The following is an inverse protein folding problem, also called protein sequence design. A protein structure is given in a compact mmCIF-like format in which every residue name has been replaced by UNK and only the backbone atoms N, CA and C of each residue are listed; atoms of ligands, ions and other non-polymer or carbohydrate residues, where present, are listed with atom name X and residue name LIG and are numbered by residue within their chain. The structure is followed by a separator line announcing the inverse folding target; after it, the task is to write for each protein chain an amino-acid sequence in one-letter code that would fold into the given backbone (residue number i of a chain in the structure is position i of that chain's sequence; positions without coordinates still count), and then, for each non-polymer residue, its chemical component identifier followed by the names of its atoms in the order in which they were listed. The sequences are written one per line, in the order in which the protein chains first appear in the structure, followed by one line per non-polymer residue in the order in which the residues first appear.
data_IF_022117748011
#
_entry.id   IF_022117748011
#
_cell.length_a   1.000
_cell.length_b   1.000
_cell.length_c   1.000
_cell.angle_alpha   90.00
_cell.angle_beta   90.00
_cell.angle_gamma   90.00
#
_symmetry.space_group_name_H-M   'P 1'
#
loop_
_entity.id
_entity.type
_entity.pdbx_description
1 polymer ?
#
# COMPACT_ATOMS: atom_id res chain seq x y z
N UNK A 1 -4.86 -22.42 13.69
CA UNK A 1 -4.51 -21.03 13.14
C UNK A 1 -4.11 -20.96 11.62
N UNK A 2 -4.95 -20.27 10.93
CA UNK A 2 -4.25 -20.25 9.56
C UNK A 2 -3.06 -19.57 9.43
N UNK A 3 -2.58 -20.01 8.24
CA UNK A 3 -0.88 -19.40 7.85
C UNK A 3 -1.23 -18.59 6.82
N UNK A 4 -1.41 -17.39 7.10
CA UNK A 4 -1.96 -15.95 5.90
C UNK A 4 -0.49 -15.52 5.66
N UNK A 5 0.73 -16.31 5.47
CA UNK A 5 1.73 -15.78 5.13
C UNK A 5 2.23 -16.27 3.93
N UNK A 6 2.84 -15.51 2.60
CA UNK A 6 3.75 -16.53 1.78
C UNK A 6 5.07 -17.43 2.48
N UNK A 7 5.06 -18.28 2.10
CA UNK A 7 6.23 -19.50 2.65
C UNK A 7 7.56 -18.75 2.42
N UNK A 8 7.73 -17.72 1.22
CA UNK A 8 9.11 -16.39 1.58
C UNK A 8 9.15 -15.80 3.09
N UNK A 9 7.86 -15.36 3.31
CA UNK A 9 7.66 -14.34 4.57
C UNK A 9 8.02 -15.12 5.64
N UNK A 10 7.71 -16.50 5.86
CA UNK A 10 7.97 -17.08 6.85
C UNK A 10 9.57 -18.20 7.40
N UNK A 11 10.01 -18.18 6.08
CA UNK A 11 11.92 -18.20 5.76
C UNK A 11 12.42 -16.87 6.69
N UNK A 12 11.75 -15.93 6.09
CA UNK A 12 12.36 -14.93 6.00
C UNK A 12 12.17 -14.30 7.84
N UNK A 13 11.21 -14.73 8.19
CA UNK A 13 10.60 -14.45 9.54
C UNK A 13 11.40 -15.40 10.41
N UNK A 14 11.52 -16.82 10.38
CA UNK A 14 13.10 -17.18 11.28
C UNK A 14 14.12 -17.24 11.10
N UNK A 15 14.75 -16.57 9.87
CA UNK A 15 15.98 -16.44 9.71
C UNK A 15 16.58 -14.77 10.45
N UNK A 16 14.91 -13.88 10.57
CA UNK A 16 15.65 -13.05 11.11
C UNK A 16 14.88 -13.20 12.84
N UNK A 17 14.76 -14.27 13.23
CA UNK A 17 14.49 -14.68 14.73
C UNK A 17 16.03 -14.81 15.05
N UNK A 18 16.17 -15.72 14.06
CA UNK A 18 17.64 -16.59 14.84
C UNK A 18 18.54 -15.27 14.32
N UNK A 19 18.30 -13.98 13.94
CA UNK A 19 19.38 -13.26 13.77
C UNK A 19 20.18 -12.72 15.09
N UNK A 20 21.40 -11.69 15.45
CA UNK A 20 21.98 -11.29 16.52
C UNK A 20 20.82 -10.63 17.29
N UNK A 21 19.99 -9.24 16.35
CA UNK A 21 19.22 -8.67 17.21
C UNK A 21 18.13 -9.09 17.11
N UNK A 22 17.42 -10.40 16.96
CA UNK A 22 16.15 -11.54 16.66
C UNK A 22 16.43 -11.67 18.05
N UNK A 23 17.61 -12.55 18.43
CA UNK A 23 17.47 -13.65 19.79
C UNK A 23 17.84 -12.89 20.71
N UNK A 24 17.56 -11.79 20.76
CA UNK A 24 18.06 -10.47 22.15
C UNK A 24 16.63 -10.15 22.39
N UNK A 25 15.44 -10.50 21.69
CA UNK A 25 14.04 -9.49 22.03
C UNK A 25 13.09 -11.14 22.62
N UNK A 26 12.03 -10.55 23.55
CA UNK A 26 11.05 -11.18 23.60
C UNK A 26 9.96 -11.78 21.88
N UNK A 27 9.45 -12.50 22.47
CA UNK A 27 8.11 -12.92 21.11
C UNK A 27 7.97 -11.93 20.63
N UNK A 28 6.93 -10.78 21.52
CA UNK A 28 6.48 -9.39 21.66
C UNK A 28 7.08 -8.70 20.63
N UNK A 29 8.40 -8.16 21.20
CA UNK A 29 9.23 -7.23 20.90
C UNK A 29 9.67 -7.72 19.20
N UNK A 30 10.26 -9.27 19.14
CA UNK A 30 10.35 -9.98 18.44
C UNK A 30 9.30 -9.75 16.65
N UNK A 31 7.97 -9.44 17.08
CA UNK A 31 6.73 -9.86 16.34
C UNK A 31 6.37 -8.26 16.41
N UNK A 32 6.45 -7.11 16.94
CA UNK A 32 6.35 -5.75 16.54
C UNK A 32 7.46 -5.41 15.87
N UNK A 33 8.72 -5.55 16.18
CA UNK A 33 9.81 -4.89 15.77
C UNK A 33 9.73 -5.35 13.89
N UNK A 34 9.39 -6.68 13.94
CA UNK A 34 9.16 -7.83 12.66
C UNK A 34 7.85 -6.44 11.45
N UNK A 35 6.92 -6.38 12.17
CA UNK A 35 5.54 -5.79 11.01
C UNK A 35 6.57 -4.27 11.08
N UNK A 36 6.98 -3.51 11.92
CA UNK A 36 7.41 -2.45 11.56
C UNK A 36 8.56 -2.54 10.03
N UNK A 37 9.54 -3.48 10.57
CA UNK A 37 10.12 -3.65 9.10
C UNK A 37 9.42 -4.04 8.02
N UNK A 38 8.09 -4.31 8.01
CA UNK A 38 7.29 -4.96 6.65
C UNK A 38 6.61 -3.52 6.48
N UNK A 39 6.27 -2.65 7.46
CA UNK A 39 6.39 -0.89 6.97
C UNK A 39 7.12 -0.28 6.01
N UNK A 40 8.27 -0.54 6.94
CA UNK A 40 9.40 0.37 6.00
C UNK A 40 9.48 -0.16 4.85
N UNK A 41 9.59 -1.85 4.88
CA UNK A 41 10.07 -2.07 3.19
C UNK A 41 8.23 -1.75 2.32
N UNK A 42 7.31 -1.60 2.59
CA UNK A 42 6.12 -0.82 1.98
C UNK A 42 6.56 0.64 1.50
N UNK A 43 7.17 1.18 2.85
CA UNK A 43 7.56 2.86 2.36
C UNK A 43 8.72 2.82 1.13
N UNK A 44 9.39 1.89 1.24
CA UNK A 44 10.78 1.94 0.68
C UNK A 44 9.95 1.67 -1.22
N UNK A 45 9.25 0.73 -1.54
CA UNK A 45 8.60 0.06 -2.38
C UNK A 45 7.56 1.64 -2.60
N UNK A 46 7.17 2.25 -1.95
CA UNK A 46 6.10 3.24 -2.36
C UNK A 46 7.01 4.50 -2.79
N UNK A 47 7.23 4.99 -2.29
CA UNK A 47 8.70 6.31 -2.29
C UNK A 47 9.76 6.34 -2.26
N UNK A 48 10.85 5.30 -2.63
CA UNK A 48 12.28 5.06 -1.98
C UNK A 48 12.52 5.99 -1.10
N UNK A 49 11.65 6.23 0.24
CA UNK A 49 12.44 6.84 1.34
C UNK A 49 12.09 5.61 2.01
N UNK A 50 12.84 6.12 3.74
CA UNK A 50 12.08 5.49 4.66
C UNK A 50 13.04 6.00 5.74
N UNK A 51 14.12 6.71 6.19
CA UNK A 51 14.92 7.73 7.28
C UNK A 51 13.90 8.12 8.45
N UNK A 52 12.96 8.85 7.77
CA UNK A 52 11.87 9.78 8.92
C UNK A 52 10.78 8.62 9.39
N UNK A 53 10.37 7.91 8.69
CA UNK A 53 9.29 6.70 9.42
C UNK A 53 10.26 5.72 10.15
N UNK A 54 11.68 5.39 9.40
CA UNK A 54 12.25 4.73 10.71
C UNK A 54 12.74 5.36 12.05
N UNK A 55 13.34 6.85 11.80
CA UNK A 55 13.18 7.05 12.82
C UNK A 55 12.16 7.37 14.13
N UNK A 56 10.70 7.82 13.01
CA UNK A 56 9.75 7.67 14.09
C UNK A 56 9.12 6.37 15.00
N UNK A 57 9.69 5.39 14.28
CA UNK A 57 8.53 4.02 14.72
C UNK A 57 10.63 3.70 15.50
N UNK A 58 11.57 3.77 15.40
CA UNK A 58 12.79 3.83 16.48
C UNK A 58 12.35 4.31 17.65
N UNK A 59 11.90 5.53 17.65
CA UNK A 59 11.73 6.04 19.04
C UNK A 59 10.24 5.78 19.61
N UNK A 60 8.95 5.33 18.64
CA UNK A 60 7.88 4.59 19.41
C UNK A 60 8.49 2.83 20.12
N UNK A 61 9.49 2.52 19.62
CA UNK A 61 10.09 1.47 20.02
C UNK A 61 10.84 1.17 21.73
N UNK A 62 11.47 2.69 21.36
CA UNK A 62 12.30 3.08 22.39
C UNK A 62 11.63 3.39 23.80
N UNK A 63 10.52 3.85 23.57
CA UNK A 63 9.57 4.56 24.53
C UNK A 63 8.89 3.51 25.01
N UNK A 64 8.38 2.55 24.71
CA UNK A 64 7.74 1.08 24.80
C UNK A 64 8.74 0.25 25.36
N UNK A 65 9.70 0.02 24.85
CA UNK A 65 10.33 -1.53 25.23
C UNK A 65 12.00 -1.08 26.32
N UNK A 66 12.07 0.04 26.33
CA UNK A 66 13.25 0.65 27.16
C UNK A 66 14.56 0.31 26.85
N UNK A 67 14.70 0.50 25.37
CA UNK A 67 15.58 0.43 24.49
C UNK A 67 15.55 2.52 24.52
N UNK A 68 17.59 2.46 24.40
CA UNK A 68 18.01 3.63 23.76
C UNK A 68 16.94 3.35 22.21
N UNK A 69 17.23 4.57 21.72
CA UNK A 69 16.88 5.21 20.36
C UNK A 69 17.77 4.25 18.79
N UNK A 70 18.78 4.68 19.21
CA UNK A 70 20.05 4.58 18.32
C UNK A 70 19.98 2.57 18.31
N UNK A 71 19.76 1.69 19.61
CA UNK A 71 19.22 0.70 19.20
C UNK A 71 18.33 0.12 18.88
N UNK A 72 17.56 0.81 19.23
CA UNK A 72 15.93 0.24 18.50
C UNK A 72 16.22 0.48 17.01
N UNK A 73 16.81 1.50 16.64
CA UNK A 73 16.79 1.52 15.24
C UNK A 73 18.04 0.37 14.21
N UNK A 74 18.99 0.09 15.21
CA UNK A 74 19.74 -0.47 14.81
C UNK A 74 19.03 -2.21 15.04
N UNK A 75 18.49 -2.75 15.89
CA UNK A 75 17.48 -3.86 15.57
C UNK A 75 16.59 -3.88 14.21
N UNK A 76 15.48 -2.48 14.32
CA UNK A 76 14.63 -2.92 12.70
C UNK A 76 15.81 -3.00 12.11
N UNK A 77 16.81 -2.49 11.91
CA UNK A 77 17.92 -2.23 10.12
C UNK A 77 18.18 -3.86 10.26
N UNK A 78 19.02 -4.42 11.47
CA UNK A 78 19.13 -5.49 11.27
C UNK A 78 18.34 -6.99 10.93
N UNK A 79 16.97 -6.62 11.82
CA UNK A 79 15.88 -7.36 11.54
C UNK A 79 15.37 -7.42 10.06
N UNK A 80 15.66 -5.72 9.34
CA UNK A 80 15.00 -5.82 7.92
C UNK A 80 16.07 -6.77 6.92
N UNK A 81 17.36 -6.55 7.23
CA UNK A 81 18.07 -7.38 6.80
C UNK A 81 18.15 -8.75 6.51
N UNK A 82 17.36 -9.66 7.69
CA UNK A 82 17.99 -10.71 8.05
C UNK A 82 16.39 -11.26 7.47
N UNK A 83 15.37 -10.25 7.02
CA UNK A 83 13.98 -10.89 6.59
C UNK A 83 14.44 -10.88 4.86
N UNK A 84 14.48 -9.59 4.64
CA UNK A 84 14.75 -9.33 2.89
C UNK A 84 15.95 -10.08 2.48
N UNK A 85 17.15 -9.96 3.12
CA UNK A 85 18.57 -10.52 2.64
C UNK A 85 19.49 -9.05 2.07
N UNK A 86 18.41 -8.00 2.30
CA UNK A 86 19.01 -7.03 1.88
C UNK A 86 19.35 -5.36 3.04
N UNK A 87 20.30 -4.34 2.88
CA UNK A 87 19.53 -3.30 3.98
C UNK A 87 18.71 -2.71 3.42
N UNK A 88 18.49 -1.83 4.02
CA UNK A 88 17.08 -0.73 3.17
C UNK A 88 17.28 0.38 2.23
N UNK A 89 18.63 0.95 2.46
CA UNK A 89 19.38 1.44 1.00
C UNK A 89 19.90 0.59 -0.07
N UNK A 90 20.04 -1.01 -0.06
CA UNK A 90 20.17 -1.38 -0.80
C UNK A 90 18.91 -2.25 -1.72
N UNK A 91 17.79 -1.92 -0.91
CA UNK A 91 16.60 -1.84 -1.56
C UNK A 91 16.19 -0.36 -2.28
N UNK A 92 16.78 0.13 -1.73
CA UNK A 92 16.30 1.73 -2.19
C UNK A 92 17.40 1.86 -3.62
N UNK A 93 18.08 1.90 -3.85
CA UNK A 93 19.20 1.94 -4.70
C UNK A 93 18.88 0.80 -5.60
N UNK A 94 18.56 -0.16 -5.52
CA UNK A 94 17.93 -1.32 -6.61
C UNK A 94 16.89 -0.73 -7.25
N UNK A 95 15.93 0.28 -7.18
CA UNK A 95 14.43 0.37 -7.34
C UNK A 95 15.04 1.69 -8.30
N UNK A 96 15.75 2.58 -7.90
CA UNK A 96 16.43 3.71 -8.11
C UNK A 96 16.80 3.58 -9.65
N UNK A 97 18.19 2.47 -9.44
CA UNK A 97 19.10 2.26 -10.56
C UNK A 97 17.80 1.09 -11.85
N UNK A 98 16.61 0.43 -11.59
CA UNK A 98 15.95 0.04 -11.89
C UNK A 98 15.22 1.01 -12.97
N UNK A 99 14.57 1.91 -12.38
CA UNK A 99 13.78 3.36 -12.73
C UNK A 99 14.85 3.60 -13.84
N UNK A 100 16.01 4.11 -13.79
CA UNK A 100 16.96 4.47 -14.77
C UNK A 100 17.38 3.85 -15.52
N UNK A 101 16.95 2.24 -15.52
CA UNK A 101 17.50 1.14 -16.94
C UNK A 101 16.07 0.98 -17.32
N UNK A 102 14.87 1.76 -16.82
CA UNK A 102 13.45 1.18 -17.76
C UNK A 102 13.98 1.40 -19.32
N UNK A 103 13.50 0.49 -20.32
CA UNK A 103 13.74 0.78 -21.73
C UNK A 103 12.70 1.65 -22.15
N UNK A 104 12.68 2.28 -23.57
CA UNK A 104 11.60 2.41 -24.11
C UNK A 104 9.96 1.92 -23.93
N UNK A 105 10.22 0.62 -24.44
CA UNK A 105 8.93 -1.04 -24.53
C UNK A 105 8.59 -0.47 -23.21
N UNK A 106 9.23 -0.73 -22.21
CA UNK A 106 8.30 -0.82 -20.61
C UNK A 106 8.16 0.27 -20.08
N UNK A 107 8.64 1.46 -20.58
CA UNK A 107 7.82 2.82 -20.44
C UNK A 107 6.25 3.29 -21.55
N UNK A 108 6.61 2.81 -22.52
CA UNK A 108 5.06 2.60 -23.42
C UNK A 108 4.11 1.55 -23.29
N UNK A 109 4.14 0.69 -22.32
CA UNK A 109 3.41 -0.15 -21.41
C UNK A 109 2.45 0.73 -20.08
N UNK A 110 3.00 1.96 -19.54
CA UNK A 110 2.81 2.40 -19.12
C UNK A 110 0.94 3.51 -19.40
N UNK A 111 0.74 3.29 -20.75
CA UNK A 111 -0.45 3.51 -21.09
C UNK A 111 -1.79 2.74 -20.60
N UNK A 112 -1.63 1.92 -21.06
CA UNK A 112 -2.12 0.30 -21.07
C UNK A 112 -2.72 0.67 -18.99
N UNK A 113 -1.43 0.82 -18.52
CA UNK A 113 -2.07 0.40 -17.43
C UNK A 113 -2.84 2.08 -16.87
N UNK A 114 -2.64 3.04 -17.32
CA UNK A 114 -3.41 4.72 -16.83
C UNK A 114 -4.98 3.93 -17.27
N UNK A 115 -4.92 3.22 -18.78
CA UNK A 115 -6.29 3.16 -18.93
C UNK A 115 -6.78 2.34 -18.13
N UNK A 116 -6.20 1.23 -17.17
CA UNK A 116 -6.82 -0.28 -16.67
C UNK A 116 -7.14 1.02 -15.16
N UNK A 117 -6.81 2.04 -14.61
CA UNK A 117 -7.36 2.51 -13.88
C UNK A 117 -9.39 3.07 -13.94
N UNK A 118 -9.09 3.24 -15.37
CA UNK A 118 -10.76 4.05 -16.22
C UNK A 118 -11.51 2.58 -15.94
N UNK A 119 -11.14 1.68 -16.46
CA UNK A 119 -11.94 0.23 -16.67
C UNK A 119 -12.02 -0.42 -15.06
N UNK A 120 -10.94 0.05 -14.26
CA UNK A 120 -11.23 -0.46 -12.34
C UNK A 120 -12.55 0.17 -11.80
N UNK A 121 -12.89 1.82 -12.45
CA UNK A 121 -13.33 2.66 -12.45
C UNK A 121 -15.18 2.14 -12.86
N UNK A 122 -14.98 1.61 -13.98
CA UNK A 122 -16.36 1.69 -14.75
C UNK A 122 -16.84 0.14 -14.40
N UNK A 123 -16.32 -0.72 -14.40
CA UNK A 123 -16.55 -1.87 -14.04
C UNK A 123 -15.88 -2.88 -12.74
N UNK A 124 -15.23 -1.98 -11.92
CA UNK A 124 -14.14 -2.70 -10.79
C UNK A 124 -15.28 -2.54 -9.41
N UNK A 125 -15.26 -3.42 -8.36
CA UNK A 125 -16.02 -3.50 -7.37
C UNK A 125 -16.38 -2.03 -6.31
N UNK A 126 -17.12 -0.48 -7.06
CA UNK A 126 -17.09 0.30 -6.63
C UNK A 126 -15.80 0.83 -6.02
N UNK A 127 -14.91 1.17 -6.95
CA UNK A 127 -13.70 1.95 -6.70
C UNK A 127 -13.46 3.43 -6.91
N UNK A 128 -13.03 4.23 -5.87
CA UNK A 128 -12.97 5.51 -6.30
C UNK A 128 -11.39 5.77 -6.89
N UNK A 129 -11.54 6.61 -7.85
CA UNK A 129 -10.11 6.76 -8.76
C UNK A 129 -8.76 6.74 -8.20
N UNK A 130 -8.61 7.15 -6.62
CA UNK A 130 -7.33 7.48 -5.94
C UNK A 130 -7.06 5.88 -5.70
N UNK A 131 -7.92 4.90 -5.16
CA UNK A 131 -7.95 3.49 -5.12
C UNK A 131 -7.68 2.95 -6.02
N UNK A 132 -8.04 3.07 -7.46
CA UNK A 132 -7.85 2.34 -8.75
C UNK A 132 -6.52 2.49 -8.92
N UNK A 133 -6.40 3.99 -9.02
CA UNK A 133 -4.73 4.38 -9.42
C UNK A 133 -4.38 3.98 -8.56
N UNK A 134 -4.06 4.09 -7.05
CA UNK A 134 -3.05 3.45 -6.04
C UNK A 134 -2.85 1.82 -6.26
N UNK A 135 -4.18 0.98 -6.76
CA UNK A 135 -3.85 -0.28 -6.92
C UNK A 135 -3.16 -0.66 -7.62
N UNK A 136 -3.86 -0.05 -9.02
CA UNK A 136 -3.01 -0.31 -10.85
C UNK A 136 -1.51 0.12 -10.67
N UNK A 137 -1.12 1.32 -10.04
CA UNK A 137 0.54 1.69 -9.48
C UNK A 137 1.03 0.78 -8.88
N UNK A 138 0.57 0.46 -8.09
CA UNK A 138 1.73 -1.10 -7.12
C UNK A 138 1.86 -1.71 -8.13
N UNK A 139 1.16 -2.62 -8.71
CA UNK A 139 0.92 -3.88 -9.92
C UNK A 139 2.47 -3.52 -10.41
N UNK A 140 1.65 -2.10 -11.27
CA UNK A 140 2.80 -1.79 -12.23
C UNK A 140 4.42 -1.47 -11.84
N UNK A 141 4.42 -0.94 -10.86
CA UNK A 141 5.97 -0.82 -9.86
C UNK A 141 6.40 -1.92 -9.39
N UNK A 142 5.75 -2.68 -9.37
CA UNK A 142 5.80 -4.49 -8.85
C UNK A 142 6.19 -5.20 -10.28
N UNK A 143 5.74 -4.98 -11.05
CA UNK A 143 5.91 -5.56 -12.43
C UNK A 143 7.30 -5.09 -13.45
N UNK A 144 7.78 -4.00 -12.98
CA UNK A 144 8.90 -3.08 -13.65
C UNK A 144 9.94 -3.15 -12.53
N UNK A 145 9.83 -3.49 -11.22
CA UNK A 145 11.02 -3.44 -9.76
C UNK A 145 10.96 -1.92 -9.63
N UNK A 146 10.17 -0.68 -9.91
CA UNK A 146 10.51 0.26 -9.32
C UNK A 146 9.29 1.04 -8.38
N UNK A 147 9.73 2.63 -7.77
CA UNK A 147 8.57 2.47 -6.78
C UNK A 147 7.40 2.88 -7.29
N UNK A 148 6.44 3.01 -6.62
CA UNK A 148 5.13 3.49 -6.55
C UNK A 148 4.62 4.58 -7.18
N UNK A 149 5.57 5.58 -6.71
CA UNK A 149 5.84 7.01 -7.28
C UNK A 149 6.44 7.39 -8.31
N UNK A 150 7.30 6.48 -9.24
CA UNK A 150 7.78 6.03 -10.64
C UNK A 150 7.04 5.92 -11.17
N UNK A 151 6.11 4.63 -11.03
CA UNK A 151 4.61 4.19 -12.11
C UNK A 151 3.83 5.18 -11.86
N UNK A 152 3.49 5.42 -10.91
CA UNK A 152 2.51 6.94 -11.12
C UNK A 152 3.24 8.03 -12.35
N UNK A 153 4.38 8.30 -12.31
CA UNK A 153 4.44 9.20 -13.03
C UNK A 153 4.68 8.97 -14.57
N UNK A 154 5.26 8.05 -14.77
CA UNK A 154 5.23 7.13 -15.76
C UNK A 154 3.70 6.80 -16.72
N UNK A 155 2.74 6.95 -15.99
CA UNK A 155 1.03 6.39 -15.94
C UNK A 155 0.99 8.04 -16.18
N UNK A 156 1.26 8.72 -15.35
CA UNK A 156 0.30 10.17 -16.03
C UNK A 156 0.79 11.08 -17.42
N UNK A 157 2.58 10.87 -17.69
CA UNK A 157 3.30 11.46 -18.56
C UNK A 157 3.00 10.93 -20.12
N UNK A 158 2.47 9.20 -19.89
CA UNK A 158 2.09 8.24 -20.97
C UNK A 158 1.12 8.55 -21.31
N UNK A 159 -0.15 8.69 -20.40
CA UNK A 159 -1.76 9.42 -20.85
C UNK A 159 -1.39 10.83 -21.30
N UNK A 160 -1.00 11.37 -21.05
CA UNK A 160 -0.68 13.37 -21.75
C UNK A 160 0.04 13.16 -22.72
N UNK A 161 0.93 11.95 -22.98
CA UNK A 161 1.50 12.20 -24.32
C UNK A 161 0.11 11.51 -25.52
N UNK A 162 -0.59 10.54 -25.03
CA UNK A 162 -1.60 9.74 -26.07
C UNK A 162 -2.82 10.61 -26.27
N UNK A 163 -3.18 11.12 -25.16
CA UNK A 163 -4.43 11.79 -25.06
C UNK A 163 -4.53 13.03 -24.19
N UNK A 164 -3.41 13.92 -24.58
CA UNK A 164 -3.27 15.14 -23.84
C UNK A 164 -4.38 15.54 -23.45
N UNK A 165 -4.44 14.69 -22.05
CA UNK A 165 -5.28 14.67 -20.62
C UNK A 165 -4.23 14.65 -19.53
N UNK A 166 -4.35 15.32 -18.75
CA UNK A 166 -4.49 15.23 -17.18
C UNK A 166 -5.34 13.91 -16.45
N UNK A 167 -4.27 12.77 -16.43
CA UNK A 167 -4.82 11.81 -15.53
C UNK A 167 -5.91 11.83 -14.12
N UNK A 168 -5.42 12.74 -13.52
CA UNK A 168 -6.27 13.02 -12.43
C UNK A 168 -7.71 13.81 -13.05
N UNK A 169 -7.62 14.32 -13.65
CA UNK A 169 -8.62 15.17 -14.38
C UNK A 169 -9.45 14.44 -15.09
N UNK A 170 -8.63 13.68 -16.24
CA UNK A 170 -9.57 12.26 -17.05
C UNK A 170 -10.08 11.37 -15.63
N UNK A 171 -9.30 10.68 -14.54
CA UNK A 171 -10.06 10.07 -13.61
C UNK A 171 -11.08 10.73 -12.92
N UNK A 172 -11.52 12.25 -12.81
CA UNK A 172 -12.16 12.35 -11.59
C UNK A 172 -13.61 12.59 -12.71
N UNK A 173 -13.56 12.64 -14.27
CA UNK A 173 -14.64 12.85 -14.88
C UNK A 173 -14.89 11.07 -15.22
N UNK A 174 -14.08 9.98 -14.90
CA UNK A 174 -14.14 8.50 -15.01
C UNK A 174 -15.41 8.50 -13.62
N UNK A 175 -14.80 9.14 -12.27
CA UNK A 175 -15.78 8.65 -11.12
C UNK A 175 -16.94 9.74 -11.29
N UNK A 176 -17.24 10.99 -11.86
CA UNK A 176 -18.73 11.28 -11.94
C UNK A 176 -19.51 10.46 -12.58
N UNK A 177 -18.92 9.81 -13.60
CA UNK A 177 -19.99 8.96 -14.77
C UNK A 177 -19.90 8.10 -14.12
N UNK A 178 -19.20 7.48 -13.33
CA UNK A 178 -19.87 5.64 -13.02
C UNK A 178 -19.28 5.73 -11.32
N UNK A 179 -18.87 5.95 -10.61
CA UNK A 179 -18.59 6.10 -9.46
C UNK A 179 -19.18 6.65 -8.62
N UNK A 180 -19.89 7.29 -8.84
CA UNK A 180 -20.80 8.69 -8.12
C UNK A 180 -22.45 8.02 -8.40
N UNK A 181 -22.66 7.82 -9.21
CA UNK A 181 -24.40 7.42 -9.38
C UNK A 181 -23.99 6.40 -8.48
N UNK A 182 -23.37 5.11 -8.36
CA UNK A 182 -23.19 3.83 -7.94
C UNK A 182 -23.17 4.14 -6.02
N UNK A 183 -22.59 5.64 -5.34
CA UNK A 183 -22.41 5.63 -4.52
C UNK A 183 -23.63 6.43 -3.99
N UNK A 184 -23.79 7.19 -4.84
CA UNK A 184 -26.13 7.66 -4.11
C UNK A 184 -26.61 7.17 -4.67
N UNK A 185 -27.14 6.19 -5.21
CA UNK A 185 -27.80 4.60 -5.61
C UNK A 185 -28.06 4.22 -3.89
N UNK A 186 -26.36 4.06 -3.68
CA UNK A 186 -26.77 3.21 -2.41
C UNK A 186 -26.65 3.46 -0.79
N UNK A 187 -26.07 5.27 -0.86
CA UNK A 187 -26.66 5.93 0.26
C UNK A 187 -28.27 6.13 0.18
N UNK A 188 -29.14 5.97 -1.00
CA UNK A 188 -30.65 6.32 -0.57
C UNK A 188 -30.95 5.18 -0.71
N UNK A 189 -30.85 3.68 -0.70
CA UNK A 189 -31.40 2.32 -0.61
C UNK A 189 -31.06 2.38 0.81
N UNK A 190 -29.82 2.71 1.60
CA UNK A 190 -29.49 2.71 3.22
C UNK A 190 -30.38 3.39 3.74
N UNK A 191 -30.73 4.64 3.01
CA UNK A 191 -31.95 5.59 3.72
C UNK A 191 -33.30 4.89 3.57
N UNK A 192 -33.60 4.38 2.73
CA UNK A 192 -34.70 3.73 2.58
C UNK A 192 -34.86 2.45 3.92
N UNK A 193 -34.11 1.75 3.56
CA UNK A 193 -33.87 0.49 4.63
C UNK A 193 -34.45 1.17 5.91
N UNK A 194 -33.28 1.99 6.34
CA UNK A 194 -33.27 2.95 7.85
C UNK A 194 -34.86 3.41 8.23
N UNK A 195 -35.36 3.92 7.18
CA UNK A 195 -36.50 4.07 7.63
C UNK A 195 -37.99 2.99 7.23
N UNK A 196 -37.41 2.17 6.80
CA UNK A 196 -38.34 0.76 6.84
C UNK A 196 -38.21 0.44 7.85
N UNK A 197 -37.04 0.33 8.82
CA UNK A 197 -36.65 -0.64 9.87
C UNK A 197 -37.20 -0.02 11.26
N UNK A 198 -37.06 1.39 11.03
CA UNK A 198 -37.37 2.05 11.73
C UNK A 198 -39.13 2.08 12.04
N UNK A 199 -39.98 2.78 10.87
CA UNK A 199 -41.34 2.27 10.76
C UNK A 199 -41.83 0.91 11.39
N UNK A 200 -40.86 -0.09 10.87
CA UNK A 200 -41.25 -1.72 11.60
C UNK A 200 -41.18 -1.28 13.34
N UNK A 201 -40.12 -0.93 13.60
CA UNK A 201 -39.83 -0.61 15.49
C UNK A 201 -41.39 0.42 15.77
N UNK A 202 -41.33 1.26 15.29
CA UNK A 202 -43.07 1.96 16.10
C UNK A 202 -44.15 1.25 15.99
N UNK A 203 -44.17 0.38 15.13
CA UNK A 203 -45.48 -0.41 15.22
C UNK A 203 -45.78 -1.35 15.80
N UNK A 204 -44.82 -2.20 16.13
CA UNK A 204 -44.79 -2.91 16.98
C UNK A 204 -44.59 -2.34 19.08
N UNK A 205 -44.42 -1.19 18.98
CA UNK A 205 -44.39 -0.70 20.25
C UNK A 205 -45.96 -0.30 20.42
N UNK A 206 -46.91 0.01 19.42
CA UNK A 206 -48.36 0.77 19.42
C UNK A 206 -48.88 0.29 19.43
N UNK A 207 -48.71 -1.48 19.48
CA UNK A 207 -49.61 -2.93 19.15
C UNK A 207 -49.77 -3.26 21.38
N UNK A 208 -48.64 -2.66 21.42
CA UNK A 208 -48.51 -3.51 23.15
C UNK A 208 -49.27 -2.87 23.99
#
# INVERSE_FOLDING_TARGET
MNNLFDPKEQIGAAKARESFSGRMLTNRQFDDAMAITGILEREIKATGKFKEKLSDYAVAMARTEKFDVMKSETIIRDLYKARTGETMNQTREKLMEREASLTKDQKHGAYKHAKEVGQMIEHGNKMSFHRAYAHVASDFANELGITDVAAKTLMKEALKSVEDKDLYEWGKEQEEKFYRPQIEAEKQQRKTLKVENGRTQTRQHQRA
#
